data_IF_154354611773
#
_entry.id   IF_154354611773
#
_cell.length_a   1.000
_cell.length_b   1.000
_cell.length_c   1.000
_cell.angle_alpha   90.00
_cell.angle_beta   90.00
_cell.angle_gamma   90.00
#
_symmetry.space_group_name_H-M   'P 1'
#
loop_
_entity.id
_entity.type
_entity.pdbx_description
1 polymer ?
#
# COMPACT_ATOMS: atom_id res chain seq x y z
N UNK A 1 2.47 9.07 -13.00
CA UNK A 1 0.53 9.52 -12.42
C UNK A 1 0.34 10.69 -12.72
N UNK A 2 -0.50 10.44 -14.08
CA UNK A 2 -0.45 11.60 -14.71
C UNK A 2 -2.68 11.11 -14.20
N UNK A 3 -2.91 12.61 -13.49
CA UNK A 3 -4.20 13.16 -13.54
C UNK A 3 -4.81 13.16 -14.54
N UNK A 4 -4.77 13.62 -15.23
CA UNK A 4 -5.62 13.59 -16.89
C UNK A 4 -5.91 12.00 -17.24
N UNK A 5 -4.82 11.00 -17.14
CA UNK A 5 -5.04 9.66 -18.09
C UNK A 5 -6.16 8.96 -17.06
N UNK A 6 -6.60 9.38 -15.52
CA UNK A 6 -6.94 8.98 -14.28
C UNK A 6 -8.42 9.17 -14.71
N UNK A 7 -8.34 10.13 -15.15
CA UNK A 7 -10.06 11.60 -15.21
C UNK A 7 -10.13 10.77 -16.45
N UNK A 8 -9.91 10.99 -17.80
CA UNK A 8 -10.29 10.03 -18.96
C UNK A 8 -10.67 8.58 -18.68
N UNK A 9 -10.24 7.87 -18.07
CA UNK A 9 -10.24 6.58 -17.56
C UNK A 9 -11.64 6.14 -16.60
N UNK A 10 -11.54 7.77 -15.68
CA UNK A 10 -13.27 7.62 -15.29
C UNK A 10 -14.25 7.57 -16.59
N UNK A 11 -14.10 8.79 -16.98
CA UNK A 11 -15.44 9.19 -17.93
C UNK A 11 -15.32 7.68 -18.66
N UNK A 12 -14.48 7.23 -19.41
CA UNK A 12 -14.87 6.01 -20.22
C UNK A 12 -15.44 4.95 -19.50
N UNK A 13 -14.92 4.42 -18.03
CA UNK A 13 -15.84 3.73 -17.04
C UNK A 13 -17.40 4.44 -17.22
N UNK A 14 -17.40 5.39 -17.20
CA UNK A 14 -19.09 5.96 -16.81
C UNK A 14 -19.87 5.46 -18.10
N UNK A 15 -19.19 5.90 -19.46
CA UNK A 15 -19.54 5.69 -20.41
C UNK A 15 -20.33 4.21 -21.05
N UNK A 16 -19.18 3.40 -20.58
CA UNK A 16 -19.25 1.81 -20.78
C UNK A 16 -19.56 1.56 -19.50
N UNK A 17 -19.94 1.43 -18.94
CA UNK A 17 -20.35 0.50 -17.50
C UNK A 17 -21.34 1.17 -16.55
N UNK A 18 -21.30 2.56 -16.39
CA UNK A 18 -21.89 3.73 -15.56
C UNK A 18 -21.19 4.20 -14.60
N UNK A 19 -21.87 4.71 -13.87
CA UNK A 19 -20.89 5.24 -12.41
C UNK A 19 -20.32 4.27 -11.49
N UNK A 20 -19.55 4.67 -11.24
CA UNK A 20 -18.31 4.01 -10.24
C UNK A 20 -19.21 3.91 -9.22
N UNK A 21 -19.55 2.48 -8.39
CA UNK A 21 -20.17 2.62 -6.95
C UNK A 21 -18.79 2.51 -6.06
N UNK A 22 -18.05 1.02 -6.29
CA UNK A 22 -17.17 0.94 -5.93
C UNK A 22 -15.61 1.23 -6.45
N UNK A 23 -14.58 1.83 -5.40
CA UNK A 23 -13.00 2.24 -6.06
C UNK A 23 -12.56 1.02 -4.99
N UNK A 24 -11.60 0.34 -5.60
CA UNK A 24 -10.63 -0.20 -4.81
C UNK A 24 -9.16 0.39 -5.03
N UNK A 25 -8.48 1.29 -4.44
CA UNK A 25 -6.81 1.53 -4.78
C UNK A 25 -6.30 0.66 -4.23
N UNK A 26 -5.75 -0.42 -4.72
CA UNK A 26 -4.66 -1.31 -4.49
C UNK A 26 -3.53 -1.15 -5.12
N UNK A 27 -3.29 0.13 -6.09
CA UNK A 27 -1.47 0.47 -6.47
C UNK A 27 -0.77 0.83 -5.33
N UNK A 28 0.78 -0.07 -5.62
CA UNK A 28 1.62 -0.01 -4.43
C UNK A 28 2.67 -0.82 -4.40
N UNK A 29 4.09 -0.51 -3.73
CA UNK A 29 5.14 -1.19 -4.53
C UNK A 29 6.57 -0.21 -3.52
N UNK A 30 7.36 -1.02 -2.98
CA UNK A 30 8.44 -0.07 -2.74
C UNK A 30 9.59 0.04 -3.70
N UNK A 31 10.84 0.77 -3.27
CA UNK A 31 11.69 0.94 -4.48
C UNK A 31 13.13 0.48 -3.61
N UNK A 32 14.21 0.01 -4.45
CA UNK A 32 15.26 -0.74 -4.08
C UNK A 32 16.06 0.92 -3.29
N UNK A 33 16.13 2.16 -3.38
CA UNK A 33 17.00 3.14 -3.81
C UNK A 33 16.65 3.57 -2.61
N UNK A 34 15.51 3.26 -1.61
CA UNK A 34 14.49 3.81 -0.83
C UNK A 34 14.63 2.88 0.05
N UNK A 35 15.83 1.78 0.31
CA UNK A 35 15.77 0.47 0.68
C UNK A 35 17.24 0.77 2.02
N UNK A 36 17.65 0.58 3.05
CA UNK A 36 18.90 -0.01 3.80
C UNK A 36 19.01 -1.15 3.87
N UNK A 37 20.60 -1.33 3.85
CA UNK A 37 21.54 -2.87 3.88
C UNK A 37 21.20 -3.43 5.24
N UNK A 38 21.08 -2.72 5.78
CA UNK A 38 21.11 -2.76 7.46
C UNK A 38 19.99 -3.10 8.09
N UNK A 39 19.24 -3.59 9.07
CA UNK A 39 18.32 -3.14 9.40
C UNK A 39 18.19 -2.47 10.85
N UNK A 40 19.44 -2.02 11.56
CA UNK A 40 20.44 -1.12 12.50
C UNK A 40 21.52 -1.05 12.33
N UNK A 41 21.58 0.45 12.18
CA UNK A 41 22.21 1.32 11.87
C UNK A 41 23.77 1.36 12.81
N UNK A 42 25.14 0.84 12.72
CA UNK A 42 26.11 0.71 13.81
C UNK A 42 27.09 1.78 13.63
N UNK A 43 27.67 2.45 14.86
CA UNK A 43 29.09 3.40 14.24
C UNK A 43 29.73 3.25 13.69
N UNK A 44 30.21 1.62 13.21
CA UNK A 44 31.46 1.74 11.81
C UNK A 44 30.14 1.34 10.65
N UNK A 45 29.39 1.72 10.40
CA UNK A 45 28.63 1.38 9.08
C UNK A 45 28.76 3.37 8.49
N UNK A 46 29.40 4.12 9.11
CA UNK A 46 29.30 5.61 8.76
C UNK A 46 30.11 5.98 7.57
N UNK A 47 31.32 4.59 7.91
CA UNK A 47 32.39 4.71 7.00
C UNK A 47 32.67 4.12 6.01
N UNK A 48 31.13 2.56 6.24
CA UNK A 48 31.20 1.33 5.48
C UNK A 48 30.83 1.69 4.22
N UNK A 49 31.25 0.68 3.17
CA UNK A 49 30.20 0.35 1.59
C UNK A 49 28.76 -0.14 2.11
N UNK A 50 28.11 0.50 3.02
CA UNK A 50 27.09 -0.20 3.57
C UNK A 50 25.80 0.58 3.34
N UNK A 51 24.82 0.75 2.23
CA UNK A 51 23.82 1.52 2.23
C UNK A 51 22.95 1.91 3.05
N UNK A 52 22.87 2.72 4.19
CA UNK A 52 22.65 3.21 5.35
C UNK A 52 21.12 4.39 5.33
N UNK A 53 20.81 4.91 6.29
CA UNK A 53 19.67 5.97 6.40
C UNK A 53 20.13 7.24 5.62
N UNK A 54 21.67 7.71 5.76
CA UNK A 54 22.46 8.75 4.91
C UNK A 54 22.11 8.62 3.66
N UNK A 55 22.35 7.44 2.75
CA UNK A 55 22.56 7.02 1.47
C UNK A 55 21.08 6.90 0.83
N UNK A 56 19.82 6.95 1.13
CA UNK A 56 18.59 7.11 1.13
C UNK A 56 18.39 7.91 -0.29
N UNK A 57 18.19 7.30 -1.68
CA UNK A 57 17.88 8.15 -2.71
C UNK A 57 16.64 9.19 -2.73
N UNK A 58 16.28 10.56 -2.49
CA UNK A 58 15.56 11.01 -2.75
C UNK A 58 14.19 10.79 -4.06
N UNK A 59 14.90 10.67 -4.65
CA UNK A 59 13.83 10.26 -6.35
C UNK A 59 13.68 9.09 -5.56
N UNK A 60 14.19 8.07 -5.04
CA UNK A 60 13.66 6.42 -5.09
C UNK A 60 12.53 6.84 -3.83
N UNK A 61 13.05 7.75 -2.95
CA UNK A 61 11.52 7.96 -1.55
C UNK A 61 10.42 8.40 -2.51
N UNK A 62 10.59 10.01 -3.24
CA UNK A 62 9.92 10.78 -3.90
C UNK A 62 8.92 9.25 -4.79
N UNK A 63 9.32 8.55 -5.40
CA UNK A 63 8.91 7.34 -6.28
C UNK A 63 7.89 6.58 -5.63
N UNK A 64 8.68 6.26 -4.21
CA UNK A 64 7.00 5.19 -3.18
C UNK A 64 6.33 6.19 -2.79
N UNK A 65 6.77 7.47 -2.62
CA UNK A 65 5.10 8.36 -2.19
C UNK A 65 4.81 8.35 -3.30
N UNK A 66 5.08 8.94 -4.55
CA UNK A 66 4.28 9.02 -5.62
C UNK A 66 3.34 7.80 -5.97
N UNK A 67 4.15 6.38 -6.29
CA UNK A 67 3.04 5.07 -6.42
C UNK A 67 2.04 4.94 -5.42
N UNK A 68 2.79 5.26 -4.39
CA UNK A 68 1.65 4.88 -3.49
C UNK A 68 0.53 5.76 -2.76
N UNK A 69 0.98 6.96 -2.22
CA UNK A 69 0.60 8.21 -1.51
C UNK A 69 -0.46 8.48 -3.10
N UNK A 70 0.07 9.30 -4.01
CA UNK A 70 -0.78 9.80 -5.17
C UNK A 70 -1.35 9.01 -5.80
N UNK A 71 -0.97 7.77 -5.93
CA UNK A 71 -1.63 6.04 -6.88
C UNK A 71 -3.00 6.46 -5.70
N UNK A 72 -3.48 6.12 -4.75
CA UNK A 72 -4.46 6.27 -4.04
C UNK A 72 -5.37 7.16 -4.29
N UNK A 73 -4.77 9.27 -3.69
CA UNK A 73 -5.48 10.05 -3.86
C UNK A 73 -5.94 10.35 -5.70
N UNK A 74 -4.87 10.46 -6.55
CA UNK A 74 -5.47 10.67 -7.58
C UNK A 74 -6.39 10.04 -8.44
N UNK A 75 -6.63 8.92 -8.60
CA UNK A 75 -7.59 7.62 -8.84
C UNK A 75 -9.02 8.24 -7.45
N UNK A 76 -8.75 8.62 -6.98
CA UNK A 76 -9.88 8.71 -5.69
C UNK A 76 -10.59 9.96 -6.20
N UNK A 77 -9.70 11.08 -6.92
CA UNK A 77 -10.22 12.42 -7.54
C UNK A 77 -10.86 12.38 -8.17
N UNK A 78 -10.88 11.18 -9.38
CA UNK A 78 -11.47 10.82 -10.62
C UNK A 78 -12.45 10.34 -10.17
N UNK A 79 -12.56 9.00 -9.67
CA UNK A 79 -13.79 8.63 -9.78
C UNK A 79 -14.92 8.74 -8.30
N UNK A 80 -14.18 9.43 -6.99
CA UNK A 80 -15.13 10.09 -6.20
C UNK A 80 -16.06 11.02 -6.95
N UNK A 81 -16.10 11.68 -7.87
CA UNK A 81 -17.21 12.54 -8.05
C UNK A 81 -18.05 12.24 -8.95
N UNK A 82 -17.87 10.55 -9.59
CA UNK A 82 -19.12 9.94 -9.76
C UNK A 82 -20.07 9.50 -8.81
N UNK A 83 -19.39 9.23 -7.05
CA UNK A 83 -20.16 9.03 -5.74
C UNK A 83 -21.14 9.67 -5.32
N UNK A 84 -20.62 10.88 -5.76
CA UNK A 84 -21.02 11.92 -4.65
C UNK A 84 -22.49 12.44 -4.84
N UNK A 85 -23.65 12.04 -4.03
CA UNK A 85 -24.97 12.53 -3.68
C UNK A 85 -25.36 11.09 -3.83
N UNK A 86 -25.04 10.16 -4.02
CA UNK A 86 -25.25 8.37 -4.02
C UNK A 86 -25.08 7.67 -3.11
N UNK A 87 -25.89 7.12 -2.27
CA UNK A 87 -25.93 5.85 -1.34
C UNK A 87 -25.48 4.73 -1.66
N UNK A 88 -24.38 4.27 -0.71
CA UNK A 88 -23.77 3.03 -0.85
C UNK A 88 -22.49 2.99 -1.63
N UNK A 89 -22.06 4.30 -1.95
CA UNK A 89 -20.60 4.21 -2.51
C UNK A 89 -19.47 3.99 -1.73
N UNK A 90 -18.37 3.41 -2.24
CA UNK A 90 -17.66 2.99 -1.25
C UNK A 90 -15.73 3.24 -1.89
N UNK A 91 -15.32 3.63 -1.50
CA UNK A 91 -13.76 3.95 -1.70
C UNK A 91 -12.92 3.10 -0.52
N UNK A 92 -12.24 1.66 -0.96
CA UNK A 92 -11.51 0.48 -0.16
C UNK A 92 -9.93 0.81 -0.55
N UNK A 93 -9.19 1.14 0.50
CA UNK A 93 -7.45 1.82 0.01
C UNK A 93 -6.88 0.59 0.77
N UNK A 94 -5.82 0.17 -0.09
CA UNK A 94 -4.87 -1.00 0.83
C UNK A 94 -4.00 -0.10 1.12
N UNK A 95 -3.78 0.09 2.55
CA UNK A 95 -2.31 0.37 3.64
C UNK A 95 -1.59 -0.99 3.62
N UNK A 96 -1.32 -1.13 4.65
CA UNK A 96 -0.24 -2.62 4.97
C UNK A 96 0.08 -2.07 6.28
N UNK A 97 0.30 -3.33 7.28
CA UNK A 97 1.13 -3.33 8.93
C UNK A 97 1.96 -2.56 9.21
N UNK A 98 2.89 -2.26 8.09
CA UNK A 98 3.96 -0.93 8.24
C UNK A 98 3.25 -0.04 8.46
N UNK A 99 1.89 0.58 8.13
CA UNK A 99 1.71 1.85 8.91
C UNK A 99 1.59 2.22 10.09
N UNK A 100 1.40 0.86 10.68
CA UNK A 100 1.37 0.55 12.34
C UNK A 100 2.55 0.52 13.39
N UNK A 101 3.53 -0.44 12.11
CA UNK A 101 4.54 -1.17 12.77
C UNK A 101 5.67 -1.29 11.68
N UNK A 102 6.66 0.12 11.72
CA UNK A 102 7.28 0.18 10.25
C UNK A 102 8.52 -1.00 10.51
N UNK A 103 8.49 -1.62 9.08
CA UNK A 103 9.98 -2.43 9.07
C UNK A 103 11.13 -1.57 8.87
N UNK A 104 11.95 -1.77 9.43
CA UNK A 104 13.15 -1.46 9.75
C UNK A 104 14.09 -1.14 8.17
N UNK A 105 13.98 -1.97 7.33
CA UNK A 105 14.67 -1.26 6.15
C UNK A 105 13.97 -0.27 5.13
N UNK A 106 12.85 -0.44 5.19
CA UNK A 106 11.95 0.90 4.18
C UNK A 106 11.23 1.56 4.79
N UNK A 107 12.01 3.09 5.38
CA UNK A 107 11.21 3.74 6.06
C UNK A 107 10.16 4.73 5.17
N UNK A 108 10.54 4.46 3.53
CA UNK A 108 9.71 5.29 2.20
C UNK A 108 8.50 4.48 2.66
N UNK A 109 8.41 3.41 2.86
CA UNK A 109 7.48 2.64 2.40
C UNK A 109 6.51 2.50 3.32
N UNK A 110 6.73 2.35 4.81
CA UNK A 110 5.89 2.26 5.53
C UNK A 110 5.38 3.45 5.60
N UNK A 111 6.06 5.05 6.04
CA UNK A 111 5.57 6.11 5.47
C UNK A 111 4.70 6.64 4.76
N UNK A 112 4.98 6.64 3.96
CA UNK A 112 3.57 6.16 2.40
C UNK A 112 2.32 5.89 2.84
N UNK A 113 2.49 4.37 3.05
CA UNK A 113 1.49 3.60 4.00
C UNK A 113 0.51 4.41 5.09
N UNK A 114 1.24 4.85 6.01
CA UNK A 114 0.60 5.33 7.05
C UNK A 114 -0.53 6.73 6.46
N UNK A 115 0.98 7.50 5.59
CA UNK A 115 0.06 7.93 5.07
C UNK A 115 -1.36 8.15 4.09
N UNK A 116 -1.42 7.10 3.84
CA UNK A 116 -2.62 6.48 2.73
C UNK A 116 -3.79 6.14 4.46
N UNK A 117 -3.28 5.51 5.39
CA UNK A 117 -4.17 5.33 6.57
C UNK A 117 -4.61 6.58 7.21
N UNK A 118 -3.80 7.69 7.35
CA UNK A 118 -3.81 9.59 7.52
C UNK A 118 -5.69 9.63 6.50
N UNK A 119 -4.95 9.57 5.44
CA UNK A 119 -5.63 9.79 4.47
C UNK A 119 -7.46 9.26 4.62
N UNK A 120 -7.40 8.18 4.56
CA UNK A 120 -8.54 7.65 4.30
C UNK A 120 -9.59 7.96 5.77
N UNK A 121 -8.76 8.21 7.05
CA UNK A 121 -9.50 9.20 8.16
C UNK A 121 -10.07 9.97 7.74
N UNK A 122 -9.29 10.79 7.26
CA UNK A 122 -9.79 12.12 6.88
C UNK A 122 -10.47 12.43 5.67
N UNK A 123 -10.41 11.28 4.78
CA UNK A 123 -11.44 11.15 3.68
C UNK A 123 -12.92 11.24 4.00
N UNK A 124 -12.77 9.91 5.06
CA UNK A 124 -13.93 9.40 5.65
C UNK A 124 -14.75 10.46 5.89
N UNK A 125 -14.20 11.19 6.98
CA UNK A 125 -15.10 12.41 7.50
C UNK A 125 -15.11 13.18 6.98
N UNK A 126 -14.37 13.66 5.62
CA UNK A 126 -14.64 14.76 4.75
C UNK A 126 -15.63 13.78 3.77
N UNK A 127 -15.93 13.10 3.45
CA UNK A 127 -17.15 12.76 2.75
C UNK A 127 -18.35 11.99 3.02
N UNK A 128 -18.14 12.36 4.60
CA UNK A 128 -19.15 11.40 5.50
C UNK A 128 -20.98 12.16 4.79
N UNK A 129 -20.88 13.31 4.72
CA UNK A 129 -22.19 13.94 4.06
C UNK A 129 -22.80 13.52 2.85
N UNK A 130 -21.96 12.90 1.85
CA UNK A 130 -21.98 12.72 0.51
C UNK A 130 -22.27 10.97 0.26
N UNK A 131 -23.10 10.64 1.34
CA UNK A 131 -23.04 8.85 0.47
C UNK A 131 -21.50 8.18 0.61
N UNK A 132 -20.92 8.79 0.83
CA UNK A 132 -19.69 7.72 -0.05
C UNK A 132 -18.90 7.28 1.50
N UNK A 133 -18.63 5.98 1.93
CA UNK A 133 -17.75 5.31 3.17
C UNK A 133 -16.14 5.47 2.35
N UNK A 134 -15.30 5.67 3.35
CA UNK A 134 -14.13 5.49 3.53
C UNK A 134 -13.47 4.81 4.32
N UNK A 135 -13.20 3.11 3.49
CA UNK A 135 -12.40 2.56 4.38
C UNK A 135 -10.85 2.18 4.00
N UNK A 136 -9.75 1.37 5.08
CA UNK A 136 -8.65 1.01 4.50
C UNK A 136 -8.58 -0.93 5.34
N UNK A 137 -8.01 -1.36 4.33
CA UNK A 137 -7.19 -2.87 4.72
C UNK A 137 -5.80 -2.71 4.89
N UNK A 138 -5.14 -3.16 5.95
CA UNK A 138 -3.62 -2.78 6.39
C UNK A 138 -3.83 -4.44 6.29
N UNK A 139 -3.34 -5.27 4.91
CA UNK A 139 -2.46 -6.81 4.80
C UNK A 139 -1.48 -6.76 5.43
N UNK A 140 -1.54 -7.78 6.29
CA UNK A 140 -0.02 -8.72 6.65
C UNK A 140 0.95 -9.25 5.70
N UNK A 141 1.70 -10.31 5.87
CA UNK A 141 2.19 -10.81 4.71
C UNK A 141 1.51 -11.80 4.09
N UNK A 142 1.67 -11.62 2.65
CA UNK A 142 1.35 -12.67 1.68
C UNK A 142 2.64 -12.92 1.14
N UNK A 143 2.43 -14.23 0.38
CA UNK A 143 3.26 -14.19 -0.90
C UNK A 143 2.50 -14.04 -2.01
N UNK A 144 3.23 -13.09 -2.91
CA UNK A 144 3.23 -12.67 -4.60
C UNK A 144 4.19 -12.97 -5.18
N UNK A 145 3.69 -12.57 -6.71
CA UNK A 145 4.53 -12.92 -7.60
C UNK A 145 5.99 -12.01 -7.72
N UNK A 146 5.25 -10.18 -6.69
CA UNK A 146 6.33 -9.52 -6.96
C UNK A 146 7.17 -9.79 -5.51
N UNK A 147 6.87 -10.45 -5.04
CA UNK A 147 7.95 -11.06 -3.57
C UNK A 147 8.08 -12.11 -3.64
N UNK A 148 8.25 -13.14 -4.00
CA UNK A 148 8.48 -15.29 -3.29
C UNK A 148 10.12 -14.59 -3.71
N UNK A 149 10.80 -14.03 -4.88
CA UNK A 149 12.21 -14.20 -5.03
C UNK A 149 12.87 -13.84 -3.51
N UNK A 150 12.40 -12.77 -2.67
CA UNK A 150 12.99 -11.74 -1.61
C UNK A 150 12.52 -12.95 -0.25
N UNK A 151 11.27 -14.30 -0.51
CA UNK A 151 10.96 -14.98 0.68
C UNK A 151 11.18 -16.47 0.27
N UNK A 152 11.76 -16.89 -0.79
CA UNK A 152 12.37 -18.16 -0.71
C UNK A 152 13.48 -18.37 -1.87
N UNK A 153 14.53 -18.70 -1.46
CA UNK A 153 15.41 -19.19 -2.34
C UNK A 153 15.28 -19.85 -3.64
N UNK A 154 16.08 -19.98 -4.75
CA UNK A 154 15.82 -20.84 -6.03
C UNK A 154 15.46 -22.13 -5.58
N UNK A 155 15.89 -23.01 -4.92
CA UNK A 155 15.37 -24.27 -4.50
C UNK A 155 14.29 -24.89 -3.56
N UNK A 156 13.21 -23.44 -3.41
CA UNK A 156 12.15 -23.63 -2.31
C UNK A 156 12.77 -23.43 -1.22
N UNK A 157 13.40 -23.00 -0.49
CA UNK A 157 13.98 -23.21 0.90
C UNK A 157 13.85 -21.88 1.07
N UNK A 158 13.06 -21.20 3.20
CA UNK A 158 13.18 -20.25 2.97
C UNK A 158 14.30 -19.07 3.32
N UNK A 159 14.20 -18.15 2.81
CA UNK A 159 15.28 -17.06 3.38
C UNK A 159 15.69 -16.63 4.99
N UNK A 160 16.47 -16.02 5.14
CA UNK A 160 16.43 -15.75 6.36
C UNK A 160 15.39 -14.92 6.72
N UNK A 161 14.93 -13.60 5.60
CA UNK A 161 14.27 -12.76 6.16
C UNK A 161 12.66 -13.73 6.29
N UNK A 162 12.12 -14.60 5.44
CA UNK A 162 11.12 -15.21 5.67
C UNK A 162 11.04 -15.80 7.20
N UNK A 163 12.09 -16.36 7.49
CA UNK A 163 11.90 -17.40 9.20
C UNK A 163 11.88 -15.88 10.06
N UNK A 164 12.80 -14.69 9.84
CA UNK A 164 12.46 -13.46 10.97
C UNK A 164 11.03 -13.42 10.73
N UNK A 165 9.98 -12.82 9.67
CA UNK A 165 8.50 -12.70 9.46
C UNK A 165 8.03 -13.90 10.02
N UNK A 166 8.40 -15.30 9.87
CA UNK A 166 7.23 -15.90 10.43
C UNK A 166 7.73 -16.32 12.04
N UNK A 167 9.03 -16.76 12.42
CA UNK A 167 8.84 -16.15 13.86
C UNK A 167 8.59 -14.71 15.04
N UNK A 168 7.99 -13.74 13.87
CA UNK A 168 7.18 -12.65 14.67
C UNK A 168 5.52 -12.83 14.03
N UNK A 169 5.45 -13.68 13.45
CA UNK A 169 4.10 -13.95 13.42
C UNK A 169 3.55 -14.92 13.94
N UNK A 170 2.59 -14.90 14.96
CA UNK A 170 1.74 -15.53 16.04
C UNK A 170 1.53 -17.27 15.35
N UNK A 171 0.73 -17.07 13.97
CA UNK A 171 0.15 -18.04 13.04
C UNK A 171 1.45 -19.10 12.65
N UNK A 172 2.28 -18.70 12.37
CA UNK A 172 3.44 -19.19 11.96
C UNK A 172 3.70 -19.40 10.38
N UNK A 173 2.98 -17.98 10.09
CA UNK A 173 2.46 -18.97 8.42
C UNK A 173 2.72 -17.45 7.53
N UNK A 174 2.56 -17.14 5.97
CA UNK A 174 1.65 -16.15 5.26
C UNK A 174 0.58 -16.20 5.61
N UNK A 175 -0.29 -14.78 4.89
CA UNK A 175 -1.64 -15.39 4.73
C UNK A 175 -2.05 -15.65 3.22
N UNK A 176 -3.16 -16.44 2.97
CA UNK A 176 -3.52 -16.58 1.70
C UNK A 176 -4.38 -15.27 1.31
N UNK A 177 -4.65 -15.41 -0.27
CA UNK A 177 -4.96 -14.38 -0.75
C UNK A 177 -6.62 -14.07 -0.86
N UNK A 178 -7.12 -15.36 -0.04
CA UNK A 178 -8.50 -15.57 -0.26
C UNK A 178 -9.05 -14.79 1.62
N UNK A 179 -8.09 -15.41 2.01
CA UNK A 179 -8.43 -14.89 3.75
C UNK A 179 -8.35 -13.10 4.02
N UNK A 180 -8.22 -12.64 2.82
CA UNK A 180 -8.49 -11.05 2.46
C UNK A 180 -9.82 -10.85 2.03
N UNK A 181 -10.69 -11.76 1.71
CA UNK A 181 -12.20 -11.62 0.95
C UNK A 181 -13.42 -11.03 2.06
N UNK A 182 -12.96 -12.14 3.14
CA UNK A 182 -14.02 -12.12 4.29
C UNK A 182 -13.92 -10.29 4.20
N UNK A 183 -13.01 -9.71 4.86
CA UNK A 183 -12.75 -8.39 5.38
C UNK A 183 -13.04 -7.34 4.19
N UNK A 184 -12.48 -7.95 2.94
CA UNK A 184 -13.07 -6.66 1.71
C UNK A 184 -14.57 -6.70 1.63
N UNK A 185 -15.34 -7.89 1.19
CA UNK A 185 -16.76 -7.97 1.22
C UNK A 185 -17.57 -7.40 2.07
N UNK A 186 -17.23 -7.30 3.73
CA UNK A 186 -18.15 -6.54 5.09
C UNK A 186 -17.80 -5.52 4.42
N UNK A 187 -16.86 -5.23 4.50
CA UNK A 187 -16.63 -3.08 4.22
C UNK A 187 -17.09 -2.62 2.49
N UNK A 188 -17.27 -3.93 2.05
CA UNK A 188 -17.56 -3.35 0.97
C UNK A 188 -18.97 -3.10 0.97
N UNK A 189 -20.36 -3.64 1.31
CA UNK A 189 -21.59 -4.09 1.32
C UNK A 189 -22.17 -2.70 1.85
#
# INVERSE_FOLDING_TARGET
LDKQSCENVALDVQKDSGNCDILVNGAGGNNPKATTDKEYFEVGDIDADTKSFFDLDSDGVSFVFNLNFLGTLIPTQAFAKQMVGREGCNVLNISSMNAFTPLTKIPAYSGAKAAISNFTEWLAVHFSKVGIRVNAIAPGFFVTKQNESLLFNSDGTKTQRTEKILAATPMGRFGKAEELEGALLFLLN
#
